data_IF_246687642474
#
_entry.id   IF_246687642474
#
_cell.length_a   1.000
_cell.length_b   1.000
_cell.length_c   1.000
_cell.angle_alpha   90.00
_cell.angle_beta   90.00
_cell.angle_gamma   90.00
#
_symmetry.space_group_name_H-M   'P 1'
#
loop_
_entity.id
_entity.type
_entity.pdbx_description
1 polymer ?
#
# COMPACT_ATOMS: atom_id res chain seq x y z
N UNK A 1 -2.18 14.12 3.48
CA UNK A 1 -2.76 12.98 4.25
C UNK A 1 -2.38 12.82 5.87
N UNK A 2 -3.28 13.21 6.63
CA UNK A 2 -3.14 13.63 7.98
C UNK A 2 -2.49 12.03 8.85
N UNK A 3 -2.45 11.83 9.75
CA UNK A 3 -2.11 10.72 10.57
C UNK A 3 -2.88 11.22 11.48
N UNK A 4 -3.31 10.10 11.98
CA UNK A 4 -4.92 9.32 13.50
C UNK A 4 -3.52 8.56 14.20
N UNK A 5 -3.57 9.73 15.34
CA UNK A 5 -2.97 8.99 17.04
C UNK A 5 -3.78 8.70 17.78
N UNK A 6 -3.54 6.89 18.50
CA UNK A 6 -4.71 6.64 18.86
C UNK A 6 -3.44 6.04 19.76
N UNK A 7 -4.16 5.83 21.54
CA UNK A 7 -3.69 5.51 22.69
C UNK A 7 -3.30 4.40 22.68
N UNK A 8 -3.95 3.01 21.87
CA UNK A 8 -3.39 1.61 21.98
C UNK A 8 -3.25 1.44 20.73
N UNK A 9 -2.13 -0.01 20.84
CA UNK A 9 -2.11 -0.58 20.19
C UNK A 9 -2.80 -1.58 19.57
N UNK A 10 -3.03 -2.13 17.46
CA UNK A 10 -4.37 -2.77 17.13
C UNK A 10 -3.55 -3.74 17.27
N UNK A 11 -4.34 -5.30 16.37
CA UNK A 11 -4.50 -6.30 16.20
C UNK A 11 -4.04 -6.37 14.37
N UNK A 12 -3.64 -6.77 13.95
CA UNK A 12 -3.38 -6.41 12.26
C UNK A 12 -4.75 -8.11 12.09
N UNK A 13 -5.38 -7.18 11.11
CA UNK A 13 -6.67 -8.14 10.56
C UNK A 13 -5.75 -9.32 10.11
N UNK A 14 -4.77 -9.19 8.83
CA UNK A 14 -4.13 -9.99 8.04
C UNK A 14 -3.21 -11.37 8.47
N UNK A 15 -2.36 -10.56 9.51
CA UNK A 15 -1.35 -11.57 10.04
C UNK A 15 -1.97 -11.54 11.61
N UNK A 16 -2.49 -10.89 12.12
CA UNK A 16 -3.54 -11.68 13.56
C UNK A 16 -2.18 -10.84 14.52
N UNK A 17 -1.00 -10.11 13.88
CA UNK A 17 0.04 -9.48 14.61
C UNK A 17 -0.44 -9.00 15.99
N UNK A 18 -0.30 -8.95 17.02
CA UNK A 18 -0.90 -7.85 18.20
C UNK A 18 -0.20 -7.00 18.79
N UNK A 19 -0.14 -5.61 19.07
CA UNK A 19 0.83 -4.96 19.90
C UNK A 19 1.41 -3.99 18.56
N UNK A 20 0.33 -3.98 17.25
CA UNK A 20 0.78 -3.38 16.22
C UNK A 20 1.12 -1.73 16.42
N UNK A 21 2.13 -0.94 16.61
CA UNK A 21 1.99 0.34 16.50
C UNK A 21 2.07 1.65 15.25
N UNK A 22 1.80 1.12 14.56
CA UNK A 22 1.57 1.75 13.02
C UNK A 22 1.04 0.91 11.99
N UNK A 23 -0.33 0.92 11.55
CA UNK A 23 -1.31 0.79 10.51
C UNK A 23 -1.80 1.41 9.80
N UNK A 24 -2.66 0.84 8.93
CA UNK A 24 -3.20 1.12 7.98
C UNK A 24 -5.02 0.82 7.98
N UNK A 25 -6.43 2.05 8.43
CA UNK A 25 -7.20 1.55 8.41
C UNK A 25 -7.93 2.54 7.52
N UNK A 26 -9.09 1.29 6.82
CA UNK A 26 -9.98 1.82 6.02
C UNK A 26 -10.66 3.13 6.56
N UNK A 27 -11.04 3.70 5.82
CA UNK A 27 -11.64 4.83 6.35
C UNK A 27 -13.51 4.59 6.41
N UNK A 28 -13.78 3.94 5.15
CA UNK A 28 -15.69 2.89 5.61
C UNK A 28 -15.88 1.53 6.30
N UNK A 29 -14.81 0.70 6.25
CA UNK A 29 -15.00 -0.56 6.57
C UNK A 29 -14.00 -0.46 8.18
N UNK A 30 -14.01 -1.56 9.05
CA UNK A 30 -13.41 -1.80 10.26
C UNK A 30 -12.34 -3.05 10.08
N UNK A 31 -11.40 -2.17 9.25
CA UNK A 31 -10.37 -2.76 8.47
C UNK A 31 -9.21 -2.48 8.98
N UNK A 32 -7.95 -2.85 9.65
CA UNK A 32 -6.81 -2.58 10.18
C UNK A 32 -5.37 -3.66 9.56
N UNK A 33 -4.78 -2.91 8.37
CA UNK A 33 -3.37 -3.65 8.22
C UNK A 33 -2.05 -2.88 8.59
N UNK A 34 -1.27 -4.31 8.74
CA UNK A 34 0.04 -3.92 9.11
C UNK A 34 0.68 -3.71 8.42
N UNK A 35 1.93 -2.95 7.97
CA UNK A 35 2.80 -2.31 7.04
C UNK A 35 3.00 -4.07 6.57
N UNK A 36 3.55 -5.13 6.83
CA UNK A 36 3.67 -6.02 6.06
C UNK A 36 2.83 -6.64 5.48
N UNK A 37 1.78 -6.64 6.11
CA UNK A 37 0.55 -7.32 5.10
C UNK A 37 0.29 -5.98 3.98
N UNK A 38 0.63 -4.96 4.01
CA UNK A 38 0.19 -4.02 2.36
C UNK A 38 1.12 -4.42 1.67
N UNK A 39 2.46 -5.00 1.50
CA UNK A 39 3.24 -5.44 0.22
C UNK A 39 2.41 -6.30 -0.75
N UNK A 40 1.76 -6.79 -0.36
CA UNK A 40 1.14 -7.59 -1.75
C UNK A 40 -0.24 -7.08 -2.14
N UNK A 41 -0.45 -5.55 -2.33
CA UNK A 41 -1.33 -4.51 -2.79
C UNK A 41 -2.63 -4.74 -2.40
N UNK A 42 -2.52 -5.38 -1.07
CA UNK A 42 -3.81 -5.24 -0.23
C UNK A 42 -5.02 -4.00 -0.52
N UNK A 43 -4.21 -2.98 -0.12
CA UNK A 43 -4.96 -1.44 0.34
C UNK A 43 -5.26 -1.52 -0.77
N UNK A 44 -4.73 -1.45 -2.23
CA UNK A 44 -5.36 -1.01 -3.43
C UNK A 44 -6.17 -2.27 -4.09
N UNK A 45 -5.78 -3.63 -3.75
CA UNK A 45 -6.77 -4.30 -4.35
C UNK A 45 -8.39 -3.93 -3.69
N UNK A 46 -8.28 -3.56 -2.09
CA UNK A 46 -9.60 -3.29 -1.58
C UNK A 46 -10.05 -2.03 -1.69
N UNK A 47 -9.39 -1.10 -2.52
CA UNK A 47 -9.88 -0.14 -2.33
C UNK A 47 -10.53 0.19 -3.78
N UNK A 48 -9.93 -0.80 -5.12
CA UNK A 48 -10.30 -1.40 -6.21
C UNK A 48 -11.49 -1.60 -6.04
N UNK A 49 -12.17 -2.61 -4.90
CA UNK A 49 -13.25 -3.74 -5.02
C UNK A 49 -14.31 -3.27 -4.62
N UNK A 50 -14.25 -2.01 -3.88
CA UNK A 50 -14.94 -1.49 -2.67
C UNK A 50 -15.04 0.04 -2.90
N UNK A 51 -14.57 0.54 -3.93
CA UNK A 51 -14.64 2.17 -4.88
C UNK A 51 -13.59 2.43 -3.87
N UNK A 52 -13.09 4.53 -3.91
CA UNK A 52 -12.83 5.40 -3.78
C UNK A 52 -13.09 5.76 -2.21
N UNK A 53 -13.86 5.69 -1.52
CA UNK A 53 -14.45 5.59 -0.18
C UNK A 53 -13.74 4.88 0.45
N UNK A 54 -13.51 3.48 0.08
CA UNK A 54 -12.12 2.80 1.27
C UNK A 54 -10.75 2.73 0.63
N UNK A 55 -10.48 4.03 0.91
CA UNK A 55 -8.97 4.32 1.13
C UNK A 55 -8.43 4.65 2.61
N UNK A 56 -7.50 4.51 2.27
CA UNK A 56 -6.87 3.65 3.71
C UNK A 56 -5.95 5.11 4.38
N UNK A 57 -6.28 5.18 5.67
CA UNK A 57 -5.44 6.35 6.41
C UNK A 57 -4.37 4.99 6.85
N UNK A 58 -3.03 6.38 7.07
CA UNK A 58 -1.78 5.55 8.31
C UNK A 58 -2.29 6.35 9.77
N UNK A 59 -2.16 5.03 10.55
CA UNK A 59 -2.34 5.64 11.96
C UNK A 59 -1.47 4.61 12.46
N UNK A 60 -0.92 5.01 14.33
CA UNK A 60 -0.16 5.44 14.56
C UNK A 60 -0.20 5.30 16.75
N UNK A 61 0.80 4.27 16.76
CA UNK A 61 0.10 4.42 18.80
C UNK A 61 0.43 6.03 18.94
N UNK A 62 0.37 7.11 19.70
CA UNK A 62 0.77 8.23 19.97
C UNK A 62 2.01 7.92 21.00
N UNK A 63 3.06 8.39 20.65
CA UNK A 63 4.65 7.88 21.32
C UNK A 63 4.81 9.97 21.83
N UNK A 64 5.07 9.56 23.06
CA UNK A 64 5.69 10.77 23.99
C UNK A 64 7.05 10.27 24.32
N UNK A 65 7.90 11.59 24.21
CA UNK A 65 9.43 11.67 24.13
C UNK A 65 9.74 11.85 25.68
N UNK A 66 10.01 10.37 26.21
CA UNK A 66 10.79 10.51 27.78
C UNK A 66 11.43 11.36 28.44
N UNK A 67 12.48 12.04 27.63
CA UNK A 67 12.92 13.58 27.91
C UNK A 67 11.43 14.41 28.13
N UNK A 68 11.19 15.15 26.71
CA UNK A 68 10.32 17.01 27.02
C UNK A 68 9.27 16.53 27.64
N UNK A 69 8.45 15.07 27.52
CA UNK A 69 7.38 14.56 27.56
C UNK A 69 6.34 15.31 26.40
N UNK A 70 6.64 15.40 25.03
CA UNK A 70 5.84 15.99 24.27
C UNK A 70 5.53 15.24 23.26
N UNK A 71 4.38 15.01 22.68
CA UNK A 71 4.14 14.04 21.59
C UNK A 71 5.25 13.79 20.64
N UNK A 72 5.71 12.94 20.28
CA UNK A 72 6.47 12.40 18.82
C UNK A 72 5.79 12.59 17.93
N UNK A 73 5.70 14.06 16.72
CA UNK A 73 5.07 13.45 15.50
C UNK A 73 6.22 13.59 14.34
N UNK A 74 7.29 13.46 14.42
CA UNK A 74 8.31 12.97 13.20
C UNK A 74 9.53 11.84 13.39
N UNK A 75 10.78 12.08 12.89
CA UNK A 75 11.58 11.08 13.30
C UNK A 75 12.13 11.06 14.64
N UNK A 76 12.43 10.39 15.12
CA UNK A 76 12.95 9.87 16.74
C UNK A 76 13.92 8.88 17.23
N UNK A 77 14.49 8.89 18.58
CA UNK A 77 15.35 7.91 18.45
C UNK A 77 14.60 6.82 19.74
N UNK A 78 14.80 5.61 18.85
CA UNK A 78 14.28 4.46 19.80
C UNK A 78 15.06 3.50 20.06
N UNK A 79 15.37 3.26 21.98
CA UNK A 79 15.97 1.98 22.46
C UNK A 79 15.88 0.68 22.14
N UNK A 80 16.78 0.20 22.15
CA UNK A 80 16.87 -1.18 21.49
C UNK A 80 16.43 -2.32 22.23
N UNK A 81 16.71 -1.57 23.49
CA UNK A 81 16.23 -2.80 24.75
C UNK A 81 15.82 -2.16 25.91
N UNK A 82 14.72 -0.93 25.14
CA UNK A 82 13.38 -0.92 26.10
C UNK A 82 12.47 0.38 25.43
N UNK A 83 11.44 0.70 26.05
CA UNK A 83 10.44 0.92 25.41
C UNK A 83 10.80 2.71 25.45
N UNK A 84 11.99 3.31 25.80
CA UNK A 84 11.91 4.64 25.31
C UNK A 84 12.56 4.83 24.22
N UNK A 85 11.45 6.09 23.98
CA UNK A 85 11.74 7.02 22.81
C UNK A 85 11.94 8.46 23.19
N UNK A 86 12.89 8.73 22.17
CA UNK A 86 13.15 10.40 22.58
C UNK A 86 13.17 11.19 21.05
N UNK A 87 12.36 12.42 21.06
CA UNK A 87 12.39 13.41 19.98
C UNK A 87 13.62 13.69 19.33
N UNK A 88 13.38 13.95 18.16
CA UNK A 88 14.73 14.50 17.43
C UNK A 88 15.52 15.64 18.18
N UNK A 89 14.52 16.83 18.75
CA UNK A 89 14.94 17.67 19.40
C UNK A 89 15.86 17.65 20.32
N UNK A 90 15.07 16.59 21.38
CA UNK A 90 15.99 16.16 22.58
C UNK A 90 17.26 14.87 22.09
N UNK A 91 17.10 14.33 21.37
CA UNK A 91 18.53 13.50 20.37
C UNK A 91 19.72 14.54 20.53
N UNK A 92 19.34 15.96 19.97
CA UNK A 92 20.33 16.60 19.40
C UNK A 92 21.38 16.45 20.68
N UNK A 93 20.79 16.58 22.09
CA UNK A 93 21.26 17.28 23.35
C UNK A 93 21.53 15.36 23.83
N UNK A 94 22.79 15.36 23.75
CA UNK A 94 23.51 14.37 24.07
C UNK A 94 23.68 13.55 25.29
N UNK A 95 23.17 14.31 25.96
CA UNK A 95 23.17 14.26 27.54
C UNK A 95 22.05 13.26 27.93
N UNK A 96 20.95 13.17 27.47
CA UNK A 96 19.97 12.43 27.58
C UNK A 96 20.39 10.91 27.07
N UNK A 97 20.88 10.91 25.74
CA UNK A 97 21.32 9.04 25.78
C UNK A 97 22.54 8.84 26.59
N UNK A 98 23.37 9.82 26.36
CA UNK A 98 24.43 8.55 27.75
C UNK A 98 23.68 8.52 28.70
N UNK A 99 23.56 9.57 29.43
CA UNK A 99 22.58 9.02 30.68
C UNK A 99 22.12 8.07 30.75
N UNK A 100 20.98 7.98 29.78
CA UNK A 100 20.58 6.86 29.82
C UNK A 100 21.20 5.62 29.53
N UNK A 101 22.35 5.20 28.24
CA UNK A 101 23.36 4.54 28.74
C UNK A 101 23.91 4.24 29.91
N UNK A 102 24.46 5.11 30.62
CA UNK A 102 25.31 5.15 31.91
C UNK A 102 24.53 4.53 33.53
N UNK A 103 22.71 4.60 32.89
CA UNK A 103 22.00 4.13 33.64
C UNK A 103 21.82 2.91 33.38
N UNK A 104 21.39 2.31 32.36
CA UNK A 104 20.84 1.04 32.24
C UNK A 104 21.89 0.07 31.34
N UNK A 105 23.53 0.45 31.51
CA UNK A 105 23.79 -0.17 30.15
C UNK A 105 23.94 -0.06 29.12
N UNK A 106 25.62 -0.20 28.63
CA UNK A 106 26.30 -0.29 27.14
C UNK A 106 25.06 -0.93 26.20
N UNK A 107 23.93 -1.88 26.94
CA UNK A 107 23.48 -2.78 25.90
C UNK A 107 22.82 -1.57 25.13
N UNK A 108 21.45 -0.41 25.96
CA UNK A 108 20.64 0.31 25.49
C UNK A 108 21.44 1.27 24.64
N UNK A 109 21.40 1.14 23.21
CA UNK A 109 21.46 1.87 22.08
C UNK A 109 20.43 2.74 21.87
N UNK A 110 20.67 3.82 21.02
CA UNK A 110 19.53 4.09 20.31
C UNK A 110 19.37 3.92 18.70
N UNK A 111 18.74 3.83 18.05
CA UNK A 111 18.47 3.76 16.91
C UNK A 111 17.64 4.53 15.83
N UNK A 112 17.56 5.50 14.88
CA UNK A 112 16.89 6.46 14.46
C UNK A 112 16.16 5.57 13.49
N UNK A 113 14.94 5.88 14.07
CA UNK A 113 13.61 5.72 13.33
C UNK A 113 13.27 6.52 12.45
N UNK A 114 12.97 6.44 11.06
CA UNK A 114 12.58 7.48 9.87
C UNK A 114 10.75 7.63 10.23
N UNK A 115 10.00 8.36 10.64
CA UNK A 115 9.16 8.34 10.34
C UNK A 115 8.96 8.55 8.62
N UNK A 116 7.50 8.03 8.05
CA UNK A 116 7.26 8.10 6.41
C UNK A 116 5.78 8.37 6.88
N UNK A 117 5.68 9.46 6.69
CA UNK A 117 4.45 10.32 7.35
C UNK A 117 3.62 9.64 5.62
N UNK A 118 3.83 9.50 5.00
CA UNK A 118 3.47 8.57 3.36
C UNK A 118 4.47 7.50 3.13
N UNK A 119 3.43 6.71 3.32
CA UNK A 119 3.40 5.23 2.52
C UNK A 119 2.81 5.68 0.90
N UNK A 120 3.95 5.76 -0.16
CA UNK A 120 3.18 5.56 -1.69
C UNK A 120 2.23 4.54 -1.78
N UNK A 121 1.11 4.72 -2.62
CA UNK A 121 0.46 3.53 -3.19
C UNK A 121 1.23 2.70 -3.79
N UNK A 122 1.40 1.76 -4.11
CA UNK A 122 1.79 0.62 -5.10
C UNK A 122 1.40 0.94 -6.33
N UNK A 123 2.65 1.00 -7.31
CA UNK A 123 2.18 1.24 -8.81
C UNK A 123 1.42 0.55 -9.43
N UNK A 124 0.23 1.03 -9.79
CA UNK A 124 -1.07 0.00 -10.10
C UNK A 124 0.05 0.30 -11.88
N UNK A 125 0.25 -1.29 -12.48
CA UNK A 125 0.26 -1.33 -14.11
C UNK A 125 -1.18 -1.86 -14.80
N UNK A 126 -1.64 -0.67 -15.47
CA UNK A 126 -2.85 -1.11 -16.33
C UNK A 126 -2.51 -1.96 -17.58
N UNK A 127 -2.39 -3.43 -17.57
CA UNK A 127 -2.33 -4.26 -18.63
C UNK A 127 -4.18 -3.90 -19.62
N UNK A 128 -3.42 -3.82 -20.66
CA UNK A 128 -4.75 -3.81 -21.53
C UNK A 128 -4.78 -5.13 -22.24
N UNK A 129 -5.55 -5.94 -21.51
CA UNK A 129 -5.78 -7.22 -22.24
C UNK A 129 -6.83 -7.39 -23.04
N UNK A 130 -6.69 -7.13 -24.45
CA UNK A 130 -7.13 -7.11 -25.50
C UNK A 130 -7.67 -8.66 -25.65
N UNK A 131 -9.03 -8.83 -25.68
CA UNK A 131 -9.87 -10.51 -25.82
C UNK A 131 -9.01 -11.68 -26.04
N UNK A 132 -8.08 -11.96 -25.93
CA UNK A 132 -6.94 -12.79 -26.38
C UNK A 132 -7.41 -14.43 -25.88
N UNK A 133 -7.70 -15.67 -26.52
CA UNK A 133 -8.22 -16.69 -25.93
C UNK A 133 -7.20 -17.40 -24.64
N UNK A 134 -5.57 -16.88 -25.06
CA UNK A 134 -4.70 -17.11 -24.05
C UNK A 134 -5.49 -16.38 -22.59
N UNK A 135 -6.07 -15.94 -22.27
CA UNK A 135 -6.64 -14.99 -21.15
C UNK A 135 -8.05 -15.73 -20.52
N UNK A 136 -8.67 -16.34 -21.69
CA UNK A 136 -9.85 -17.34 -21.11
C UNK A 136 -9.59 -18.33 -19.85
N UNK A 137 -7.96 -18.56 -20.39
CA UNK A 137 -7.59 -19.48 -18.96
C UNK A 137 -7.18 -18.82 -17.74
N UNK A 138 -7.06 -17.57 -17.80
CA UNK A 138 -5.93 -17.11 -16.24
C UNK A 138 -7.43 -17.14 -15.29
N UNK A 139 -7.05 -17.62 -14.53
CA UNK A 139 -7.71 -18.16 -13.20
C UNK A 139 -6.98 -18.00 -12.24
N UNK A 140 -7.80 -17.48 -11.11
CA UNK A 140 -7.77 -16.98 -9.64
C UNK A 140 -6.73 -18.76 -8.82
N UNK A 141 -5.93 -18.51 -8.92
CA UNK A 141 -5.28 -19.82 -8.11
C UNK A 141 -5.89 -20.56 -7.08
N UNK A 142 -6.24 -19.70 -6.47
CA UNK A 142 -7.62 -20.09 -5.10
C UNK A 142 -8.77 -20.50 -5.11
N UNK A 143 -9.61 -20.01 -5.66
CA UNK A 143 -10.74 -19.84 -6.64
C UNK A 143 -11.41 -20.56 -7.75
N UNK A 144 -10.04 -20.97 -8.65
CA UNK A 144 -10.25 -20.94 -9.83
C UNK A 144 -11.50 -20.23 -10.76
N UNK A 145 -12.18 -19.06 -9.67
CA UNK A 145 -12.82 -18.59 -10.84
C UNK A 145 -11.33 -17.36 -11.83
N UNK A 146 -12.46 -17.64 -12.86
CA UNK A 146 -11.94 -16.48 -13.95
C UNK A 146 -11.12 -15.33 -13.19
N UNK A 147 -10.14 -14.63 -13.73
CA UNK A 147 -9.39 -13.15 -13.24
C UNK A 147 -10.35 -12.16 -14.14
N UNK A 148 -11.06 -11.17 -13.45
CA UNK A 148 -11.90 -10.30 -13.58
C UNK A 148 -10.83 -8.46 -12.80
N UNK A 149 -11.15 -7.57 -13.80
CA UNK A 149 -10.87 -6.38 -12.84
C UNK A 149 -10.00 -6.08 -12.83
N UNK A 150 -9.02 -7.34 -12.03
CA UNK A 150 -7.67 -7.07 -11.58
C UNK A 150 -7.20 -8.18 -11.23
N UNK A 151 -6.03 -8.66 -11.19
CA UNK A 151 -5.19 -9.37 -10.36
C UNK A 151 -3.66 -9.04 -9.58
N UNK A 152 -3.65 -10.01 -8.68
CA UNK A 152 -2.34 -10.01 -8.36
C UNK A 152 -1.36 -11.07 -8.63
N UNK A 153 -0.40 -10.65 -9.30
CA UNK A 153 0.21 -11.82 -10.31
C UNK A 153 1.46 -12.27 -9.54
N UNK A 154 1.96 -12.77 -9.12
CA UNK A 154 3.53 -13.33 -8.70
C UNK A 154 4.41 -13.32 -9.56
N UNK A 155 5.27 -12.66 -9.18
CA UNK A 155 6.66 -12.25 -10.48
C UNK A 155 7.41 -13.91 -10.51
N UNK A 156 7.28 -14.80 -9.34
CA UNK A 156 8.38 -15.50 -8.93
C UNK A 156 7.60 -17.39 -9.70
N UNK A 157 6.46 -17.01 -9.36
CA UNK A 157 5.52 -18.32 -9.55
C UNK A 157 4.90 -18.20 -10.96
N UNK A 158 4.60 -19.03 -12.03
CA UNK A 158 4.25 -19.03 -13.03
C UNK A 158 2.81 -19.41 -12.95
N UNK A 159 2.23 -19.78 -12.57
CA UNK A 159 0.75 -20.32 -12.02
C UNK A 159 0.09 -19.60 -10.39
N UNK A 160 0.70 -18.76 -10.18
CA UNK A 160 -0.02 -18.13 -8.82
C UNK A 160 -0.36 -16.61 -8.91
N UNK A 161 -1.72 -16.84 -9.64
CA UNK A 161 -2.29 -15.37 -9.67
C UNK A 161 -3.55 -14.82 -8.96
N UNK A 162 -4.00 -14.46 -8.01
CA UNK A 162 -4.70 -14.06 -7.41
C UNK A 162 -5.83 -12.85 -7.39
N UNK A 163 -7.25 -13.44 -7.59
CA UNK A 163 -8.69 -12.57 -8.35
C UNK A 163 -8.49 -11.20 -6.99
N UNK A 164 -8.65 -9.83 -7.11
CA UNK A 164 -9.33 -8.99 -6.22
C UNK A 164 -9.65 -9.49 -4.79
N UNK A 165 -10.68 -10.37 -5.38
CA UNK A 165 -11.83 -10.74 -3.75
C UNK A 165 -10.50 -11.93 -2.96
N UNK A 166 -9.73 -13.00 -3.84
CA UNK A 166 -8.57 -13.32 -2.86
C UNK A 166 -7.53 -12.79 -2.33
N UNK A 167 -7.24 -11.48 -2.79
CA UNK A 167 -6.14 -10.87 -2.67
C UNK A 167 -6.85 -9.95 -1.20
N UNK A 168 -8.05 -9.29 -1.44
CA UNK A 168 -8.36 -8.83 -0.06
C UNK A 168 -8.87 -9.76 1.00
N UNK A 169 -9.28 -11.20 1.10
CA UNK A 169 -9.22 -12.21 1.75
C UNK A 169 -7.79 -13.22 2.05
N UNK A 170 -6.82 -11.87 2.03
CA UNK A 170 -5.36 -12.15 2.31
C UNK A 170 -4.70 -13.08 1.84
N UNK A 171 -4.59 -13.79 0.74
CA UNK A 171 -4.14 -14.78 0.06
C UNK A 171 -2.99 -14.50 -0.16
N UNK A 172 -2.90 -13.19 -0.88
CA UNK A 172 -1.45 -12.71 -1.54
C UNK A 172 -0.45 -12.59 -0.85
N UNK A 173 -1.03 -12.02 0.55
CA UNK A 173 0.14 -11.99 1.93
C UNK A 173 0.51 -12.87 2.89
N UNK A 174 -0.41 -14.10 2.51
CA UNK A 174 -0.26 -15.63 2.85
C UNK A 174 0.62 -16.10 1.90
N UNK A 175 0.78 -15.90 0.85
CA UNK A 175 1.70 -16.29 -0.19
C UNK A 175 3.01 -15.25 0.09
N UNK A 176 3.25 -14.74 -0.17
CA UNK A 176 4.31 -13.31 -0.22
C UNK A 176 5.62 -13.54 1.17
N UNK A 177 4.40 -13.47 2.05
CA UNK A 177 5.20 -13.99 3.76
C UNK A 177 6.01 -15.50 3.83
N UNK A 178 5.64 -16.21 3.16
CA UNK A 178 6.42 -17.80 3.19
C UNK A 178 7.06 -17.77 2.19
N UNK A 179 7.38 -17.49 1.28
CA UNK A 179 8.09 -17.52 -0.18
C UNK A 179 8.92 -16.51 -0.26
N UNK A 180 8.69 -14.73 0.12
CA UNK A 180 9.59 -13.72 -0.05
C UNK A 180 9.35 -13.22 -1.74
N UNK A 181 8.23 -13.92 -2.51
CA UNK A 181 8.28 -13.10 -3.78
C UNK A 181 7.60 -12.13 -3.83
N UNK A 182 7.91 -11.88 -5.40
CA UNK A 182 7.88 -10.30 -5.44
C UNK A 182 6.21 -10.24 -6.33
N UNK A 183 5.35 -9.75 -5.68
CA UNK A 183 3.90 -9.34 -6.52
C UNK A 183 3.60 -8.44 -7.50
N UNK A 184 3.03 -8.50 -8.23
CA UNK A 184 2.38 -6.79 -9.04
C UNK A 184 1.43 -6.90 -9.12
N UNK A 185 0.38 -5.84 -9.11
CA UNK A 185 -1.07 -6.12 -9.56
C UNK A 185 -1.14 -5.05 -10.71
N UNK A 186 -2.12 -5.81 -11.07
CA UNK A 186 -2.73 -5.37 -12.69
C UNK A 186 -3.88 -5.55 -13.07
N UNK A 187 -4.33 -4.28 -13.18
CA UNK A 187 -5.54 -3.62 -13.84
C UNK A 187 -6.41 -4.12 -15.15
N UNK A 188 -7.16 -4.97 -15.45
CA UNK A 188 -7.36 -5.50 -16.75
C UNK A 188 -8.69 -5.36 -17.01
N UNK A 189 -8.52 -4.61 -18.01
CA UNK A 189 -9.32 -4.01 -19.47
C UNK A 189 -10.16 -5.14 -20.28
N UNK A 190 -10.85 -5.57 -19.51
CA UNK A 190 -11.60 -6.67 -20.87
C UNK A 190 -12.44 -6.15 -21.51
N UNK A 191 -12.59 -6.47 -22.22
CA UNK A 191 -13.73 -5.62 -23.73
C UNK A 191 -13.91 -3.75 -23.23
N UNK A 192 -12.90 -3.20 -22.89
CA UNK A 192 -13.24 -1.96 -22.80
C UNK A 192 -14.60 -1.54 -22.05
N UNK A 193 -15.07 -2.45 -21.34
CA UNK A 193 -15.98 -2.43 -20.12
C UNK A 193 -15.77 -1.69 -19.15
N UNK A 194 -14.55 -1.51 -18.73
CA UNK A 194 -13.73 -0.38 -17.89
C UNK A 194 -14.28 1.11 -19.08
N UNK A 195 -15.17 1.42 -18.87
CA UNK A 195 -15.98 2.52 -19.09
C UNK A 195 -15.47 3.51 -18.16
N UNK A 196 -14.74 4.23 -18.99
CA UNK A 196 -13.93 5.47 -18.16
C UNK A 196 -14.86 6.04 -17.26
N UNK A 197 -16.13 6.40 -17.31
CA UNK A 197 -17.06 6.72 -16.50
C UNK A 197 -16.55 7.32 -15.15
N UNK A 198 -15.65 7.07 -14.70
CA UNK A 198 -15.15 7.36 -12.95
C UNK A 198 -13.58 7.71 -12.87
N UNK A 199 -13.01 8.06 -14.05
CA UNK A 199 -11.65 9.24 -14.29
C UNK A 199 -11.63 10.32 -14.83
N UNK A 200 -12.75 11.07 -14.76
CA UNK A 200 -13.00 12.47 -15.26
C UNK A 200 -13.80 13.49 -14.18
N UNK A 201 -13.18 13.46 -13.03
CA UNK A 201 -13.52 14.36 -11.98
C UNK A 201 -13.10 14.66 -11.18
N UNK A 202 -11.54 14.49 -11.21
CA UNK A 202 -10.53 14.70 -10.05
C UNK A 202 -9.64 16.12 -10.88
N UNK A 203 -10.58 17.09 -11.10
CA UNK A 203 -10.14 18.19 -11.75
C UNK A 203 -11.49 19.32 -11.77
N UNK A 204 -11.73 20.13 -10.69
CA UNK A 204 -11.92 20.68 -10.11
C UNK A 204 -11.56 21.51 -8.82
N UNK A 205 -11.19 22.73 -8.02
CA UNK A 205 -11.22 23.76 -8.90
C UNK A 205 -10.15 25.19 -7.99
N UNK A 206 -9.42 25.19 -8.99
CA UNK A 206 -9.25 26.96 -8.73
C UNK A 206 -8.86 27.79 -10.52
N UNK A 207 -10.07 28.27 -10.86
CA UNK A 207 -10.15 29.53 -11.77
C UNK A 207 -9.31 29.48 -12.83
N UNK A 208 -10.14 29.81 -14.36
CA UNK A 208 -10.26 30.66 -15.03
C UNK A 208 -10.88 30.63 -16.34
N UNK A 209 -11.42 31.69 -16.69
CA UNK A 209 -12.18 32.04 -17.37
C UNK A 209 -11.46 32.21 -19.09
N UNK A 210 -12.03 31.14 -20.38
CA UNK A 210 -11.41 31.79 -21.43
C UNK A 210 -11.53 30.76 -22.73
N UNK A 211 -12.60 30.75 -23.16
CA UNK A 211 -12.51 30.96 -25.09
C UNK A 211 -12.28 29.73 -25.64
N UNK A 212 -13.17 29.17 -26.40
CA UNK A 212 -13.35 29.32 -27.91
C UNK A 212 -12.39 27.95 -28.85
N UNK A 213 -13.26 27.46 -29.24
CA UNK A 213 -13.32 26.64 -30.64
C UNK A 213 -12.08 25.84 -31.65
N UNK A 214 -12.04 24.87 -31.77
CA UNK A 214 -12.30 24.46 -33.21
C UNK A 214 -12.26 23.11 -33.39
N UNK A 215 -12.76 22.24 -34.39
CA UNK A 215 -12.74 20.61 -34.12
C UNK A 215 -11.42 20.08 -35.46
N UNK A 216 -11.15 19.02 -34.92
CA UNK A 216 -10.52 18.42 -36.46
C UNK A 216 -10.22 16.81 -35.73
N UNK A 217 -10.68 16.21 -37.61
CA UNK A 217 -10.55 14.68 -37.51
C UNK A 217 -8.80 13.77 -37.81
N UNK A 218 -9.12 12.95 -37.01
CA UNK A 218 -7.81 12.17 -36.93
C UNK A 218 -8.31 10.57 -37.42
N UNK A 219 -7.46 10.70 -38.51
CA UNK A 219 -7.61 8.92 -39.05
C UNK A 219 -6.69 8.38 -38.02
N UNK A 220 -7.95 6.78 -38.47
CA UNK A 220 -7.36 5.84 -37.47
C UNK A 220 -6.09 4.96 -38.61
N UNK A 221 -5.06 4.80 -38.11
CA UNK A 221 -3.90 3.55 -38.37
C UNK A 221 -3.56 2.19 -37.57
N UNK A 222 -3.93 1.07 -38.19
CA UNK A 222 -4.06 0.13 -37.60
C UNK A 222 -2.57 -0.38 -37.24
N UNK A 223 -2.24 0.03 -36.19
CA UNK A 223 -0.85 -0.47 -35.26
C UNK A 223 -1.04 -2.16 -35.04
N UNK A 224 -0.80 -2.63 -35.74
CA UNK A 224 -0.58 -4.25 -35.40
C UNK A 224 0.75 -4.49 -34.25
N UNK A 225 0.29 -4.13 -32.97
CA UNK A 225 1.71 -4.46 -31.93
C UNK A 225 1.30 -5.96 -31.64
N UNK A 226 2.40 -6.90 -31.70
CA UNK A 226 2.56 -8.03 -31.22
C UNK A 226 2.88 -7.78 -29.52
N UNK A 227 2.39 -7.81 -28.82
CA UNK A 227 2.73 -7.63 -27.23
C UNK A 227 2.60 -8.94 -26.66
N UNK A 228 4.12 -9.66 -26.68
CA UNK A 228 4.21 -10.89 -25.87
C UNK A 228 3.44 -10.72 -24.38
N UNK A 229 2.84 -12.28 -23.75
CA UNK A 229 2.27 -12.36 -22.78
C UNK A 229 3.01 -11.68 -21.83
N UNK A 230 2.74 -11.45 -20.61
CA UNK A 230 3.71 -11.06 -19.52
C UNK A 230 5.01 -11.61 -19.12
N UNK A 231 6.38 -11.23 -19.18
CA UNK A 231 7.31 -11.94 -18.50
C UNK A 231 7.22 -12.58 -17.48
N UNK A 232 7.39 -13.99 -17.60
CA UNK A 232 7.40 -14.82 -16.54
C UNK A 232 9.11 -14.92 -16.43
N UNK A 233 9.61 -14.31 -15.89
CA UNK A 233 11.29 -14.09 -15.30
C UNK A 233 11.68 -16.07 -15.35
N UNK A 234 12.47 -16.71 -16.96
CA UNK A 234 12.82 -17.59 -16.62
C UNK A 234 13.75 -17.95 -15.21
#
# INVERSE_FOLDING_TARGET
MSIIYHSESRICDYCLKRGITEWYSCLECPRDVCYQCLEPYTREAHTHLNGPGHAFALNRVRRTCRSCRVPITRNFLKCTECSTDVCMKCSIDTSYATGHRTRFGASHRFIHVKLQPVHPLNELEIISVRNRPTYDDWKCRICKGALQLGALVCLDCQDFDLCTQCVDKKEGARHARRTHHSMVFYILNVDGLLSTSSAAHFATSMDNLGASTSQLPLHESDIHDHEEPPPYAG
#
